data_IF_195374425529
#
_entry.id   IF_195374425529
#
_cell.length_a   1.000
_cell.length_b   1.000
_cell.length_c   1.000
_cell.angle_alpha   90.00
_cell.angle_beta   90.00
_cell.angle_gamma   90.00
#
_symmetry.space_group_name_H-M   'P 1'
#
loop_
_entity.id
_entity.type
_entity.pdbx_description
1 polymer ?
#
# COMPACT_ATOMS: atom_id res chain seq x y z
N UNK A 1 -14.68 -17.56 5.07
CA UNK A 1 -14.28 -16.58 4.27
C UNK A 1 -14.17 -15.20 4.16
N UNK A 2 -13.49 -14.16 5.07
CA UNK A 2 -13.69 -12.92 4.45
C UNK A 2 -13.70 -12.42 2.73
N UNK A 3 -14.34 -13.00 1.93
CA UNK A 3 -14.63 -12.50 0.62
C UNK A 3 -15.52 -10.87 0.86
N UNK A 4 -13.67 -10.22 1.06
CA UNK A 4 -14.32 -8.67 0.79
C UNK A 4 -13.44 -8.45 -1.04
N UNK A 5 -14.50 -7.53 -1.92
CA UNK A 5 -13.97 -7.21 -2.77
C UNK A 5 -13.37 -6.03 -3.39
N UNK A 6 -12.90 -5.48 -2.16
CA UNK A 6 -11.69 -4.34 -2.28
C UNK A 6 -11.33 -4.36 -0.92
N UNK A 7 -10.09 -3.73 -0.88
CA UNK A 7 -9.63 -2.98 0.84
C UNK A 7 -8.96 -1.64 0.26
N UNK A 8 -9.61 -0.76 1.14
CA UNK A 8 -8.58 0.65 1.32
C UNK A 8 -7.57 0.71 2.46
N UNK A 9 -6.90 0.72 2.40
CA UNK A 9 -5.42 1.06 2.92
C UNK A 9 -4.97 2.47 3.13
N UNK A 10 -5.62 3.37 4.50
CA UNK A 10 -5.18 4.88 4.43
C UNK A 10 -4.13 4.93 5.18
N UNK A 11 -4.56 4.54 6.74
CA UNK A 11 -3.14 4.85 7.70
C UNK A 11 -1.90 4.34 7.41
N UNK A 12 -1.92 3.00 6.66
CA UNK A 12 0.02 2.41 6.41
C UNK A 12 0.28 3.38 5.59
N UNK A 13 -0.44 3.98 4.13
CA UNK A 13 -0.10 4.63 3.31
C UNK A 13 0.76 6.15 3.98
N UNK A 14 -0.32 6.59 4.37
CA UNK A 14 -0.17 7.62 5.35
C UNK A 14 1.42 7.67 6.39
N UNK A 15 1.62 6.46 7.02
CA UNK A 15 2.67 5.97 7.83
C UNK A 15 3.55 5.70 6.93
N UNK A 16 4.02 5.60 5.50
CA UNK A 16 5.11 5.33 5.09
C UNK A 16 5.52 6.67 4.42
N UNK A 17 4.66 7.61 3.95
CA UNK A 17 5.01 9.22 4.10
C UNK A 17 5.60 9.99 5.05
N UNK A 18 4.63 9.73 6.17
CA UNK A 18 5.70 10.89 7.74
C UNK A 18 6.14 10.02 8.53
N UNK A 19 6.26 9.33 8.29
CA UNK A 19 7.71 8.41 8.94
C UNK A 19 8.96 8.25 8.42
N UNK A 20 8.75 8.90 6.84
CA UNK A 20 10.11 8.76 6.12
C UNK A 20 11.34 9.87 6.61
N UNK A 21 12.98 9.91 6.76
CA UNK A 21 13.47 10.47 6.83
C UNK A 21 13.46 11.94 6.00
N UNK A 22 12.72 11.91 4.83
CA UNK A 22 12.72 13.15 3.79
C UNK A 22 11.55 12.89 3.09
N UNK A 23 11.20 13.51 2.16
CA UNK A 23 10.34 13.87 1.72
C UNK A 23 9.97 12.62 0.48
N UNK A 24 11.95 12.65 -0.12
CA UNK A 24 12.24 11.65 -1.44
C UNK A 24 11.88 10.40 -1.03
N UNK A 25 12.39 10.14 0.06
CA UNK A 25 12.57 8.32 0.40
C UNK A 25 11.14 7.99 1.10
N UNK A 26 10.37 9.10 1.61
CA UNK A 26 9.19 8.95 1.73
C UNK A 26 7.97 8.29 0.55
N UNK A 27 8.19 9.22 -0.65
CA UNK A 27 7.70 8.15 -2.21
C UNK A 27 8.15 7.35 -2.39
N UNK A 28 9.16 7.00 -2.12
CA UNK A 28 10.25 5.54 -2.62
C UNK A 28 9.94 4.96 -1.58
N UNK A 29 9.57 4.57 0.20
CA UNK A 29 9.07 3.14 0.33
C UNK A 29 7.01 3.56 0.37
N UNK A 30 6.81 4.43 -0.09
CA UNK A 30 5.30 4.75 -0.52
C UNK A 30 5.01 3.28 -1.76
N UNK A 31 5.65 4.45 -2.71
CA UNK A 31 5.96 3.08 -3.86
C UNK A 31 5.76 1.53 -4.04
N UNK A 32 7.27 1.26 -3.20
CA UNK A 32 7.71 -0.07 -2.60
C UNK A 32 6.07 -0.47 -2.18
N UNK A 33 5.63 -0.64 -1.20
CA UNK A 33 4.33 -0.33 -0.24
C UNK A 33 3.49 -0.90 -0.96
N UNK A 34 3.04 0.01 -1.94
CA UNK A 34 1.70 -0.30 -2.69
C UNK A 34 1.81 -1.46 -4.28
N UNK A 35 3.12 -1.20 -4.25
CA UNK A 35 3.11 -2.32 -5.50
C UNK A 35 3.33 -3.75 -4.55
N UNK A 36 3.96 -3.94 -3.26
CA UNK A 36 3.94 -4.92 -2.33
C UNK A 36 2.28 -5.30 -2.62
N UNK A 37 1.64 -4.55 -2.00
CA UNK A 37 -0.30 -4.08 -1.46
C UNK A 37 -0.72 -5.08 -2.51
N UNK A 38 -0.28 -4.35 -4.15
CA UNK A 38 -0.98 -4.92 -5.46
C UNK A 38 -1.16 -6.44 -5.51
N UNK A 39 0.57 -6.92 -5.45
CA UNK A 39 1.16 -7.72 -5.60
C UNK A 39 0.08 -8.79 -4.34
N UNK A 40 -0.44 -8.78 -3.45
CA UNK A 40 -0.56 -9.36 -1.88
C UNK A 40 -1.93 -9.57 -2.50
N UNK A 41 -2.64 -8.68 -3.10
CA UNK A 41 -4.26 -8.65 -3.17
C UNK A 41 -4.56 -9.80 -4.48
N UNK A 42 -5.28 -10.57 -4.73
CA UNK A 42 -5.65 -11.59 -5.41
C UNK A 42 -6.09 -10.67 -6.54
N UNK A 43 -5.22 -11.07 -7.96
CA UNK A 43 -6.18 -10.61 -8.76
C UNK A 43 -7.60 -11.46 -9.10
N UNK A 44 -8.38 -10.85 -8.50
CA UNK A 44 -9.81 -11.34 -9.36
C UNK A 44 -10.09 -10.75 -10.55
N UNK A 45 -8.86 -11.96 -11.50
CA UNK A 45 -9.16 -11.59 -12.87
C UNK A 45 -10.47 -12.41 -13.09
N UNK A 46 -11.44 -12.12 -12.92
CA UNK A 46 -12.65 -12.31 -14.04
C UNK A 46 -12.66 -11.89 -15.45
#
# INVERSE_FOLDING_TARGET
>A
WWGADGVIIGSAMVRQLGEATSPKEGLKRLEKYARSMKNALPSYAH
#
